data_IF_217496553089
#
_entry.id   IF_217496553089
#
_cell.length_a   1.000
_cell.length_b   1.000
_cell.length_c   1.000
_cell.angle_alpha   90.00
_cell.angle_beta   90.00
_cell.angle_gamma   90.00
#
_symmetry.space_group_name_H-M   'P 1'
#
loop_
_entity.id
_entity.type
_entity.pdbx_description
1 polymer ?
#
# COMPACT_ATOMS: atom_id res chain seq x y z
N UNK A 1 19.32 -1.68 -13.36
CA UNK A 1 17.96 -1.35 -14.02
C UNK A 1 17.34 -2.67 -13.99
N UNK A 2 17.30 -3.40 -12.91
CA UNK A 2 16.36 -4.79 -12.35
C UNK A 2 15.58 -4.60 -11.19
N UNK A 3 15.84 -4.02 -10.49
CA UNK A 3 15.52 -3.48 -9.03
C UNK A 3 14.69 -2.42 -8.46
N UNK A 4 15.87 -1.10 -9.06
CA UNK A 4 15.57 0.32 -9.07
C UNK A 4 14.25 0.91 -9.96
N UNK A 5 13.83 -0.14 -10.92
CA UNK A 5 12.41 0.53 -11.84
C UNK A 5 11.42 0.36 -11.16
N UNK A 6 11.23 -1.38 -10.84
CA UNK A 6 10.16 -1.23 -9.81
C UNK A 6 10.00 -1.12 -8.55
N UNK A 7 11.27 -0.84 -7.60
CA UNK A 7 11.15 0.03 -6.18
C UNK A 7 10.57 1.42 -6.98
N UNK A 8 11.33 2.36 -7.86
CA UNK A 8 10.79 3.87 -7.69
C UNK A 8 9.14 3.60 -8.32
N UNK A 9 9.22 2.32 -9.02
CA UNK A 9 7.12 2.70 -9.70
C UNK A 9 6.48 1.61 -8.09
N UNK A 10 6.98 1.45 -7.02
CA UNK A 10 6.18 0.88 -6.10
C UNK A 10 6.73 2.43 -5.14
N UNK A 11 7.39 3.40 -5.09
CA UNK A 11 7.05 4.38 -4.18
C UNK A 11 6.27 5.80 -4.71
N UNK A 12 5.94 5.96 -5.76
CA UNK A 12 4.48 6.40 -6.67
C UNK A 12 3.31 6.05 -5.61
N UNK A 13 2.70 4.87 -6.06
CA UNK A 13 1.65 4.60 -5.72
C UNK A 13 1.78 4.65 -3.99
N UNK A 14 2.67 3.60 -3.10
CA UNK A 14 2.57 4.45 -1.90
C UNK A 14 3.09 5.39 -1.21
N UNK A 15 3.42 6.62 -2.24
CA UNK A 15 3.26 7.78 -1.45
C UNK A 15 1.93 8.28 -1.55
N UNK A 16 1.03 7.80 -2.47
CA UNK A 16 -0.13 8.39 -2.97
C UNK A 16 -0.75 7.77 -1.64
N UNK A 17 -0.59 6.55 -1.50
CA UNK A 17 -2.01 6.09 -0.54
C UNK A 17 -1.39 6.32 0.98
N UNK A 18 -0.39 6.63 1.38
CA UNK A 18 -0.08 7.30 2.68
C UNK A 18 -0.81 8.90 3.03
N UNK A 19 -0.33 9.55 2.14
CA UNK A 19 -1.22 11.14 1.21
C UNK A 19 -2.72 10.75 1.57
N UNK A 20 -3.41 9.73 0.96
CA UNK A 20 -4.68 9.79 1.19
C UNK A 20 -5.13 9.35 2.44
N UNK A 21 -4.13 8.29 3.17
CA UNK A 21 -4.56 7.48 4.72
C UNK A 21 -4.29 9.12 5.80
N UNK A 22 -3.02 10.06 5.31
CA UNK A 22 -3.09 11.07 6.33
C UNK A 22 -4.39 12.22 6.15
N UNK A 23 -4.61 12.41 5.14
CA UNK A 23 -5.51 13.33 4.60
C UNK A 23 -7.43 12.73 5.26
N UNK A 24 -7.23 11.74 5.22
CA UNK A 24 -8.60 11.38 5.51
C UNK A 24 -8.49 11.16 7.25
N UNK A 25 -7.43 10.85 7.98
CA UNK A 25 -6.76 11.44 9.07
C UNK A 25 -7.25 12.50 9.44
N UNK A 26 -6.14 13.85 8.89
CA UNK A 26 -7.03 14.82 9.14
C UNK A 26 -8.15 15.47 9.52
N UNK A 27 -9.33 14.76 8.32
CA UNK A 27 -10.71 15.42 8.37
C UNK A 27 -11.67 14.52 9.55
N UNK A 28 -10.75 13.78 10.24
CA UNK A 28 -11.69 13.28 11.31
C UNK A 28 -12.81 12.07 11.23
N UNK A 29 -12.79 11.38 10.04
CA UNK A 29 -13.52 10.49 9.58
C UNK A 29 -13.82 9.03 10.37
N UNK A 30 -14.57 8.62 10.41
CA UNK A 30 -14.66 7.41 10.96
C UNK A 30 -13.71 6.41 10.77
N UNK A 31 -13.63 5.52 11.79
CA UNK A 31 -12.09 4.82 11.57
C UNK A 31 -12.09 3.57 10.51
N UNK A 32 -13.21 3.12 9.92
CA UNK A 32 -14.02 2.56 8.85
C UNK A 32 -13.55 3.09 7.70
N UNK A 33 -13.29 4.49 7.61
CA UNK A 33 -13.62 5.74 6.16
C UNK A 33 -11.81 5.59 6.15
N UNK A 34 -10.92 5.87 7.08
CA UNK A 34 -10.06 5.78 7.48
C UNK A 34 -8.65 4.67 7.11
N UNK A 35 -9.48 3.73 7.44
CA UNK A 35 -8.76 2.01 7.26
C UNK A 35 -8.82 2.07 5.73
N UNK A 36 -9.83 2.42 5.06
CA UNK A 36 -10.00 2.60 3.51
C UNK A 36 -9.01 2.34 2.42
N UNK A 37 -7.54 3.26 2.69
CA UNK A 37 -6.88 3.04 1.76
C UNK A 37 -5.65 2.09 2.19
N UNK A 38 -6.21 1.59 3.08
CA UNK A 38 -4.92 0.64 3.93
C UNK A 38 -5.30 -0.69 2.95
N UNK A 39 -7.26 -0.78 3.31
CA UNK A 39 -7.85 -1.95 2.51
C UNK A 39 -7.69 -2.28 1.05
N UNK A 40 -7.59 -1.29 0.44
CA UNK A 40 -7.37 -1.17 -1.04
C UNK A 40 -5.74 -1.50 -1.74
N UNK A 41 -5.21 -0.54 -0.48
CA UNK A 41 -3.51 -1.31 -0.59
C UNK A 41 -3.42 -2.81 -0.74
N UNK A 42 -4.00 -3.25 0.45
CA UNK A 42 -3.90 -5.00 0.39
C UNK A 42 -4.63 -5.74 -0.86
N UNK A 43 -5.53 -4.95 -1.65
CA UNK A 43 -6.10 -5.85 -2.68
C UNK A 43 -5.36 -5.61 -4.12
N UNK A 44 -4.76 -4.12 -3.84
CA UNK A 44 -3.81 -4.09 -4.72
C UNK A 44 -2.73 -5.01 -5.01
N UNK A 45 -1.66 -5.51 -3.85
CA UNK A 45 -0.99 -5.94 -3.60
C UNK A 45 -1.33 -7.40 -3.60
N UNK A 46 -2.60 -8.08 -3.82
CA UNK A 46 -2.67 -9.81 -3.91
C UNK A 46 -2.91 -9.04 -5.46
N UNK A 47 -3.41 -8.59 -6.37
CA UNK A 47 -3.72 -8.19 -7.61
C UNK A 47 -2.54 -8.66 -8.08
N UNK A 48 -1.24 -7.18 -8.02
CA UNK A 48 0.31 -7.18 -8.13
C UNK A 48 0.97 -9.00 -7.84
N UNK A 49 0.76 -9.66 -7.13
CA UNK A 49 1.06 -11.12 -6.74
C UNK A 49 0.49 -12.07 -7.87
N UNK A 50 -0.81 -12.18 -8.14
CA UNK A 50 -1.58 -12.63 -8.92
C UNK A 50 -0.72 -12.48 -10.89
N UNK A 51 -0.81 -11.01 -10.85
CA UNK A 51 -0.15 -10.90 -12.18
C UNK A 51 1.60 -11.24 -12.49
N UNK A 52 2.05 -11.18 -11.03
CA UNK A 52 3.54 -11.58 -11.43
C UNK A 52 3.65 -12.94 -10.90
N UNK A 53 2.92 -13.61 -10.49
CA UNK A 53 3.22 -15.07 -10.88
C UNK A 53 2.09 -16.18 -12.00
N UNK A 54 0.71 -15.51 -12.52
CA UNK A 54 0.53 -16.29 -13.15
C UNK A 54 0.01 -15.60 -14.79
N UNK A 55 0.75 -14.66 -14.90
CA UNK A 55 0.47 -13.53 -16.18
C UNK A 55 2.12 -12.86 -16.81
N UNK A 56 2.64 -12.71 -15.65
CA UNK A 56 4.20 -12.51 -16.17
C UNK A 56 4.67 -13.49 -15.25
N UNK A 57 5.67 -14.47 -15.93
CA UNK A 57 6.61 -15.31 -15.28
C UNK A 57 8.17 -15.30 -14.91
N UNK A 58 8.69 -15.64 -14.64
CA UNK A 58 10.80 -15.39 -14.85
C UNK A 58 10.67 -13.79 -13.95
N UNK A 59 11.87 -13.38 -14.02
CA UNK A 59 12.56 -12.20 -13.27
C UNK A 59 11.97 -10.74 -13.46
N UNK A 60 11.01 -10.58 -14.26
CA UNK A 60 9.46 -9.81 -14.44
C UNK A 60 8.14 -9.93 -13.26
N UNK A 61 7.98 -11.31 -13.25
CA UNK A 61 6.74 -11.94 -12.74
C UNK A 61 6.94 -11.47 -10.98
N UNK A 62 8.80 -11.85 -10.79
CA UNK A 62 8.99 -11.56 -9.56
C UNK A 62 9.50 -10.37 -9.06
N UNK A 63 9.82 -9.36 -10.10
CA UNK A 63 9.52 -7.85 -10.05
C UNK A 63 8.41 -7.32 -9.08
N UNK A 64 7.11 -7.68 -9.48
CA UNK A 64 5.56 -8.13 -9.07
C UNK A 64 5.22 -8.06 -8.16
N UNK A 65 5.59 -9.33 -7.64
CA UNK A 65 5.72 -10.21 -6.51
C UNK A 65 6.49 -9.11 -5.70
N UNK A 66 7.61 -8.70 -5.27
CA UNK A 66 8.70 -7.56 -5.06
C UNK A 66 8.01 -6.35 -4.65
N UNK A 67 7.16 -5.21 -5.83
CA UNK A 67 6.26 -4.80 -5.80
C UNK A 67 5.33 -4.71 -4.44
N UNK A 68 4.78 -5.99 -4.82
CA UNK A 68 3.03 -6.40 -4.06
C UNK A 68 3.70 -6.39 -2.53
N UNK A 69 5.03 -6.93 -2.24
CA UNK A 69 5.80 -7.15 -0.80
C UNK A 69 5.25 -5.55 -0.13
N UNK A 70 6.28 -4.74 -0.49
CA UNK A 70 6.44 -3.26 -0.53
C UNK A 70 5.07 -2.63 -0.36
N UNK A 71 3.65 -3.08 -1.25
CA UNK A 71 2.27 -2.35 -0.75
C UNK A 71 1.29 -3.17 0.75
N UNK A 72 2.16 -4.11 0.65
CA UNK A 72 1.58 -4.54 2.21
C UNK A 72 2.48 -3.96 3.62
N UNK A 73 3.35 -3.70 3.30
CA UNK A 73 4.25 -3.05 4.50
C UNK A 73 3.70 -1.46 4.54
N UNK A 74 3.31 -1.05 3.47
CA UNK A 74 2.50 0.84 3.21
C UNK A 74 1.25 0.28 4.37
N UNK A 75 0.62 -0.72 3.44
CA UNK A 75 -0.66 -1.07 4.21
C UNK A 75 -0.64 -1.17 5.39
N UNK A 76 -0.18 -2.03 6.28
CA UNK A 76 -0.09 -2.22 7.82
C UNK A 76 0.74 -1.02 8.46
N UNK A 77 1.33 0.08 7.75
CA UNK A 77 1.76 1.24 8.29
C UNK A 77 0.48 2.16 8.26
N UNK A 78 -0.64 2.18 7.16
CA UNK A 78 -1.64 2.97 6.95
C UNK A 78 -2.64 2.65 8.42
N UNK A 79 -3.08 0.83 8.33
CA UNK A 79 -3.64 0.61 9.54
C UNK A 79 -2.78 1.36 10.75
N UNK A 80 -2.17 1.11 11.47
CA UNK A 80 -1.50 2.37 12.58
C UNK A 80 -1.40 3.35 12.28
N UNK A 81 -1.45 4.23 11.42
CA UNK A 81 -1.40 5.61 11.18
C UNK A 81 -3.02 5.69 11.65
N UNK A 82 -3.63 5.05 10.88
CA UNK A 82 -5.03 4.80 11.24
C UNK A 82 -5.83 4.37 12.36
N UNK A 83 -5.32 3.74 13.27
CA UNK A 83 -5.54 3.64 14.46
C UNK A 83 -4.70 5.18 15.68
N UNK A 84 -3.56 5.13 15.60
CA UNK A 84 -3.26 5.68 16.39
C UNK A 84 -3.33 7.27 16.55
N UNK A 85 -3.88 7.99 15.64
CA UNK A 85 -4.44 8.77 15.61
C UNK A 85 -6.11 9.11 16.67
N UNK A 86 -6.73 8.14 16.57
CA UNK A 86 -7.85 7.80 17.52
C UNK A 86 -7.60 7.86 18.99
N UNK A 87 -6.25 7.47 19.24
CA UNK A 87 -5.60 7.59 20.92
C UNK A 87 -5.05 9.05 21.31
N UNK A 88 -4.77 9.95 20.01
CA UNK A 88 -4.40 11.41 20.51
C UNK A 88 -5.75 12.27 20.48
N UNK A 89 -6.91 11.92 19.92
CA UNK A 89 -7.99 12.58 20.32
C UNK A 89 -9.18 12.14 20.85
N UNK A 90 -8.90 11.20 21.81
CA UNK A 90 -9.32 10.38 23.58
C UNK A 90 -8.98 11.15 24.41
#
# INVERSE_FOLDING_TARGET
MMLLVPFLTALIPGIIILTLTYWFSKKGFSLFVRMLPGMISLIVAVIFFYIGFVNIRGFEGGSYGFLGFFIIIFSIISFVVGQSDRNVVR
#
